data_IF_660662306642
#
_entry.id   IF_660662306642
#
_cell.length_a   1.000
_cell.length_b   1.000
_cell.length_c   1.000
_cell.angle_alpha   90.00
_cell.angle_beta   90.00
_cell.angle_gamma   90.00
#
_symmetry.space_group_name_H-M   'P 1'
#
loop_
_entity.id
_entity.type
_entity.pdbx_description
1 polymer ?
#
# COMPACT_ATOMS: atom_id res chain seq x y z
N UNK A 1 -7.69 6.36 9.69
CA UNK A 1 -5.95 6.24 9.18
C UNK A 1 -4.86 6.76 9.52
N UNK A 2 -4.80 7.60 10.58
CA UNK A 2 -3.57 8.48 11.12
C UNK A 2 -3.26 6.74 11.80
N UNK A 3 -3.86 6.14 12.46
CA UNK A 3 -3.02 4.98 13.56
C UNK A 3 -2.55 4.18 12.54
N UNK A 4 -3.32 3.90 11.16
CA UNK A 4 -2.32 2.93 10.21
C UNK A 4 -1.25 3.79 10.02
N UNK A 5 -1.22 4.85 9.53
CA UNK A 5 -0.22 5.35 8.94
C UNK A 5 1.10 5.88 10.38
N UNK A 6 0.66 5.74 11.37
CA UNK A 6 1.71 5.44 12.39
C UNK A 6 2.66 4.07 12.08
N UNK A 7 1.58 3.23 12.44
CA UNK A 7 2.51 1.59 12.97
C UNK A 7 3.13 1.88 10.87
N UNK A 8 2.91 1.93 9.99
CA UNK A 8 3.95 2.07 8.86
C UNK A 8 4.85 2.82 9.06
N UNK A 9 4.69 4.14 10.02
CA UNK A 9 5.91 5.19 10.12
C UNK A 9 6.93 4.10 11.09
N UNK A 10 6.63 3.14 11.90
CA UNK A 10 7.02 2.72 12.86
C UNK A 10 7.99 1.54 12.21
N UNK A 11 7.44 0.96 11.41
CA UNK A 11 7.88 -0.27 10.92
C UNK A 11 9.16 0.18 9.59
N UNK A 12 8.53 1.34 9.00
CA UNK A 12 10.15 2.29 8.28
C UNK A 12 11.38 2.64 9.11
N UNK A 13 11.08 3.14 10.58
CA UNK A 13 11.87 3.70 11.44
C UNK A 13 12.37 2.11 11.65
N UNK A 14 11.74 1.23 12.23
CA UNK A 14 12.92 -0.21 12.38
C UNK A 14 13.13 -0.57 11.30
N UNK A 15 12.79 -0.48 10.28
CA UNK A 15 13.67 -0.81 8.99
C UNK A 15 15.06 -0.36 9.11
N UNK A 16 14.95 0.58 8.67
CA UNK A 16 15.98 1.92 8.66
C UNK A 16 17.06 2.16 9.75
N UNK A 17 16.43 1.16 10.89
CA UNK A 17 17.62 1.26 11.82
C UNK A 17 18.23 0.07 11.67
N UNK A 18 18.25 -0.76 10.66
CA UNK A 18 18.90 -2.09 10.39
C UNK A 18 19.65 -1.86 9.32
N UNK A 19 20.94 -3.08 9.71
CA UNK A 19 21.86 -2.85 8.30
C UNK A 19 21.95 -4.54 7.68
N UNK A 20 20.42 -4.61 6.95
CA UNK A 20 20.20 -5.38 6.27
C UNK A 20 19.96 -5.50 4.65
N UNK A 21 20.73 -3.83 4.22
CA UNK A 21 20.60 -3.89 2.68
C UNK A 21 21.69 -4.23 2.15
N UNK A 22 22.08 -3.72 0.80
CA UNK A 22 22.98 -4.51 0.18
C UNK A 22 23.99 -4.58 0.63
N UNK A 23 25.01 -5.72 0.85
CA UNK A 23 25.91 -6.42 1.24
C UNK A 23 25.93 -5.84 2.73
N UNK A 24 24.81 -5.98 3.13
CA UNK A 24 24.99 -5.88 4.69
C UNK A 24 24.95 -4.41 5.21
N UNK A 25 25.02 -3.72 4.75
CA UNK A 25 26.22 -2.22 4.67
C UNK A 25 24.68 -1.35 4.61
N UNK A 26 24.27 -0.63 5.59
CA UNK A 26 23.39 0.09 6.18
C UNK A 26 21.76 -0.40 5.44
N UNK A 27 20.63 0.38 5.94
CA UNK A 27 19.46 -0.28 5.49
C UNK A 27 18.97 -0.36 4.37
N UNK A 28 17.95 -1.19 4.08
CA UNK A 28 17.47 -1.76 2.43
C UNK A 28 16.65 -0.65 2.08
N UNK A 29 16.30 -0.36 0.81
CA UNK A 29 15.76 0.90 0.33
C UNK A 29 14.14 0.05 0.35
N UNK A 30 13.08 1.01 0.57
CA UNK A 30 12.36 0.87 1.24
C UNK A 30 11.15 1.51 -0.33
N UNK A 31 10.03 0.32 -0.61
CA UNK A 31 9.02 0.72 -1.33
C UNK A 31 7.91 0.58 -0.84
N UNK A 32 7.26 1.96 -0.94
CA UNK A 32 5.98 1.69 0.40
C UNK A 32 4.50 1.32 -0.80
N UNK A 33 3.85 0.63 -0.97
CA UNK A 33 2.74 0.28 -1.83
C UNK A 33 1.48 0.88 -1.19
N UNK A 34 0.75 2.01 -1.85
CA UNK A 34 -0.40 2.59 -1.13
C UNK A 34 -1.72 1.49 -1.17
N UNK A 35 -2.49 0.89 -0.86
CA UNK A 35 -3.22 -0.17 -1.16
C UNK A 35 -4.61 0.64 -2.32
N UNK A 36 -4.97 0.07 -3.19
CA UNK A 36 -5.88 0.74 -3.79
C UNK A 36 -7.96 0.91 -2.92
N UNK A 37 -8.03 1.90 -3.19
CA UNK A 37 -9.47 1.96 -2.52
C UNK A 37 -10.59 1.11 -2.65
N UNK A 38 -11.28 0.44 -1.04
CA UNK A 38 -12.46 -0.18 -1.75
C UNK A 38 -13.26 0.20 -2.57
N UNK A 39 -13.99 -1.19 -3.47
CA UNK A 39 -14.83 -0.29 -4.76
C UNK A 39 -16.73 -0.77 -3.64
N UNK A 40 -16.40 -1.25 -2.07
CA UNK A 40 -17.51 -1.53 -1.73
C UNK A 40 -17.20 -2.17 -0.90
N UNK A 41 -18.42 -2.43 0.50
CA UNK A 41 -17.73 -2.93 1.70
C UNK A 41 -17.77 -4.70 1.99
N UNK A 42 -17.62 -4.97 0.89
CA UNK A 42 -17.62 -6.63 1.06
C UNK A 42 -19.09 -7.04 1.49
N UNK A 43 -18.88 -8.23 2.05
CA UNK A 43 -19.83 -8.88 2.47
C UNK A 43 -20.75 -8.25 4.02
N UNK A 44 -21.81 -8.49 3.98
CA UNK A 44 -22.97 -8.72 4.74
C UNK A 44 -22.91 -10.01 5.99
N UNK A 45 -22.99 -9.26 7.34
CA UNK A 45 -23.45 -10.39 7.97
C UNK A 45 -24.57 -10.97 8.46
N UNK A 46 -25.18 -11.98 9.35
CA UNK A 46 -26.22 -12.12 9.25
C UNK A 46 -27.45 -11.18 10.04
N UNK A 47 -26.45 -9.79 10.61
CA UNK A 47 -27.04 -8.22 11.03
C UNK A 47 -27.21 -7.69 10.22
N UNK A 48 -27.27 -8.07 8.71
CA UNK A 48 -26.89 -6.99 7.43
C UNK A 48 -25.85 -5.60 7.88
N UNK A 49 -24.87 -5.90 8.37
CA UNK A 49 -23.97 -4.97 8.44
C UNK A 49 -22.62 -5.67 7.99
N UNK A 50 -21.69 -4.69 7.12
CA UNK A 50 -20.47 -5.54 6.60
C UNK A 50 -19.18 -5.35 7.38
N UNK A 51 -18.71 -6.76 7.67
CA UNK A 51 -17.30 -6.55 8.54
C UNK A 51 -16.78 -5.52 7.98
N UNK A 52 -16.88 -4.73 7.00
CA UNK A 52 -15.95 -3.44 6.96
C UNK A 52 -16.47 -1.99 6.52
N UNK A 53 -17.34 -1.87 7.12
CA UNK A 53 -17.83 -1.18 7.55
C UNK A 53 -17.10 0.40 7.45
N UNK A 54 -17.06 1.31 7.05
CA UNK A 54 -16.49 3.09 7.03
C UNK A 54 -15.06 1.93 6.34
N UNK A 55 -14.51 1.08 6.11
CA UNK A 55 -13.41 0.68 5.25
C UNK A 55 -13.15 1.39 4.33
N UNK A 56 -14.44 1.38 3.13
CA UNK A 56 -14.13 2.28 2.04
C UNK A 56 -13.88 3.60 2.22
N UNK A 57 -14.78 4.04 3.03
CA UNK A 57 -14.32 5.57 3.14
C UNK A 57 -12.82 5.94 3.22
N UNK A 58 -12.62 4.81 4.62
CA UNK A 58 -11.50 5.02 4.98
C UNK A 58 -9.97 5.04 3.72
N UNK A 59 -10.15 3.85 3.04
CA UNK A 59 -9.42 3.40 2.32
C UNK A 59 -9.04 4.47 0.74
N UNK A 60 -9.99 5.25 0.69
CA UNK A 60 -10.24 6.34 -0.02
C UNK A 60 -8.92 7.64 0.25
N UNK A 61 -8.72 7.26 1.46
CA UNK A 61 -8.09 8.18 2.53
C UNK A 61 -6.35 7.67 2.31
N UNK A 62 -6.16 6.37 2.35
CA UNK A 62 -4.82 6.11 2.27
C UNK A 62 -3.94 6.64 1.17
N UNK A 63 -3.69 7.05 0.37
CA UNK A 63 -2.52 7.99 -0.69
C UNK A 63 -2.21 9.00 0.38
N UNK A 64 -3.40 9.79 0.66
CA UNK A 64 -3.21 10.82 1.43
C UNK A 64 -2.02 10.90 2.64
N UNK A 65 -2.06 9.71 3.47
CA UNK A 65 -1.75 9.22 4.79
C UNK A 65 -0.52 8.90 4.25
N UNK A 66 -0.51 7.77 3.68
CA UNK A 66 0.89 6.89 3.19
C UNK A 66 1.46 7.48 2.39
N UNK A 67 1.09 8.90 1.73
CA UNK A 67 2.20 9.20 0.51
C UNK A 67 3.09 10.26 1.74
N UNK A 68 2.19 11.01 2.50
CA UNK A 68 3.18 11.76 3.36
C UNK A 68 4.12 11.43 4.65
N UNK A 69 3.79 10.16 4.46
CA UNK A 69 4.77 9.01 5.74
C UNK A 69 6.04 8.56 4.65
N UNK A 70 5.65 8.52 3.76
CA UNK A 70 6.62 8.25 2.43
C UNK A 70 7.23 9.28 2.18
N UNK A 71 6.65 10.40 2.13
CA UNK A 71 7.66 11.97 2.14
C UNK A 71 8.62 11.81 3.22
N UNK A 72 7.56 12.07 4.45
CA UNK A 72 8.53 12.44 5.40
C UNK A 72 9.51 11.63 6.04
N UNK A 73 9.40 10.12 5.43
CA UNK A 73 10.32 9.22 5.64
C UNK A 73 11.62 8.91 4.70
N UNK A 74 11.65 9.59 3.99
CA UNK A 74 12.45 9.56 2.41
C UNK A 74 12.21 8.28 2.03
N UNK A 75 11.08 7.46 1.29
CA UNK A 75 10.76 6.03 1.27
C UNK A 75 10.21 6.43 -0.57
N UNK A 76 10.89 5.92 -1.01
CA UNK A 76 9.74 5.38 -2.13
C UNK A 76 8.35 5.29 -2.07
N UNK A 77 7.70 5.44 -3.00
CA UNK A 77 6.15 4.44 -3.33
C UNK A 77 5.56 4.67 -4.37
N UNK A 78 4.47 3.85 -4.55
CA UNK A 78 3.68 3.69 -5.44
C UNK A 78 1.86 3.60 -5.19
N UNK A 79 1.40 4.74 -5.55
CA UNK A 79 -0.41 4.98 -5.46
C UNK A 79 -0.88 4.02 -6.06
N UNK A 80 -1.41 2.87 -5.68
CA UNK A 80 -2.18 1.80 -6.42
C UNK A 80 -3.34 2.02 -6.67
N UNK A 81 -3.90 3.28 -5.70
CA UNK A 81 -5.02 3.74 -6.15
C UNK A 81 -5.38 4.71 -7.48
N UNK A 82 -4.56 4.94 -8.00
CA UNK A 82 -4.62 5.82 -9.56
C UNK A 82 -4.27 4.79 -10.35
N UNK A 83 -3.90 3.34 -10.23
CA UNK A 83 -3.29 2.52 -11.19
C UNK A 83 -3.95 1.24 -11.43
N UNK A 84 -4.73 0.77 -10.63
CA UNK A 84 -5.45 -0.60 -10.68
C UNK A 84 -6.67 -0.70 -9.62
N UNK A 85 -8.31 -0.90 -9.70
CA UNK A 85 -9.14 -1.51 -8.46
C UNK A 85 -9.27 -2.18 -8.39
N UNK A 86 -9.61 -2.52 -7.37
CA UNK A 86 -10.18 -4.12 -6.52
C UNK A 86 -10.78 -4.84 -7.58
N UNK A 87 -11.42 -6.02 -7.53
CA UNK A 87 -12.43 -6.58 -8.40
C UNK A 87 -13.56 -6.18 -7.61
N UNK A 88 -14.94 -5.92 -8.58
CA UNK A 88 -16.32 -6.08 -8.44
C UNK A 88 -16.75 -6.78 -7.83
N UNK A 89 -16.31 -8.40 -7.63
CA UNK A 89 -16.76 -9.33 -6.99
C UNK A 89 -17.11 -9.18 -6.05
N UNK A 90 -16.02 -8.59 -4.75
CA UNK A 90 -15.63 -7.88 -3.25
C UNK A 90 -15.44 -7.06 -3.27
N UNK A 91 -14.69 -6.09 -3.86
CA UNK A 91 -14.60 -5.23 -3.73
C UNK A 91 -13.08 -4.60 -2.99
N UNK A 92 -12.23 -5.69 -2.59
CA UNK A 92 -11.60 -5.49 -1.77
C UNK A 92 -9.84 -6.65 -2.25
N UNK A 93 -10.32 -7.36 -3.11
CA UNK A 93 -8.95 -8.22 -3.73
C UNK A 93 -9.03 -7.93 -5.36
N UNK A 94 -7.82 -7.64 -5.35
CA UNK A 94 -7.23 -8.06 -7.12
C UNK A 94 -7.95 -9.30 -7.83
N UNK A 95 -8.20 -8.75 -9.05
CA UNK A 95 -8.47 -9.86 -9.59
C UNK A 95 -7.11 -10.60 -10.46
N UNK A 96 -7.20 -11.31 -11.50
CA UNK A 96 -6.25 -11.99 -11.92
C UNK A 96 -5.42 -10.54 -13.47
N UNK A 97 -5.96 -9.98 -13.53
CA UNK A 97 -5.86 -8.66 -14.25
C UNK A 97 -5.20 -8.05 -13.55
N UNK A 98 -5.74 -7.84 -12.10
CA UNK A 98 -5.26 -6.45 -11.19
C UNK A 98 -4.23 -7.03 -10.96
N UNK A 99 -3.64 -8.06 -10.62
CA UNK A 99 -2.37 -8.66 -9.89
C UNK A 99 -1.29 -8.33 -10.86
N UNK A 100 -1.82 -8.35 -12.07
CA UNK A 100 -0.69 -8.58 -13.23
C UNK A 100 -0.36 -6.97 -13.64
N UNK A 101 -1.15 -6.25 -13.30
CA UNK A 101 -1.31 -4.68 -13.13
C UNK A 101 -0.37 -4.22 -11.92
N UNK A 102 -0.56 -4.40 -11.09
CA UNK A 102 -0.09 -4.61 -9.82
C UNK A 102 2.05 -5.11 -10.04
N UNK A 103 2.02 -6.33 -10.75
CA UNK A 103 3.35 -6.29 -10.70
C UNK A 103 4.14 -6.05 -11.74
N UNK A 104 3.25 -5.46 -13.00
CA UNK A 104 4.27 -4.54 -13.81
C UNK A 104 4.36 -3.28 -13.35
N UNK A 105 3.57 -2.35 -12.64
CA UNK A 105 4.12 -1.15 -11.97
C UNK A 105 4.72 -1.37 -10.95
N UNK A 106 4.71 -2.94 -10.32
CA UNK A 106 5.76 -2.29 -8.84
C UNK A 106 7.11 -2.87 -9.51
N UNK A 107 7.46 -4.05 -10.44
CA UNK A 107 8.60 -4.04 -11.23
C UNK A 107 9.36 -2.29 -11.94
N UNK A 108 8.27 -2.00 -12.72
CA UNK A 108 9.08 -0.61 -13.56
C UNK A 108 9.66 0.31 -11.74
N UNK A 109 8.84 0.42 -11.18
CA UNK A 109 9.24 1.00 -10.10
C UNK A 109 10.20 0.69 -9.34
N UNK A 110 10.74 -0.35 -9.25
CA UNK A 110 12.00 -1.61 -8.67
C UNK A 110 12.87 -1.52 -9.69
N UNK A 111 12.85 -1.35 -10.74
CA UNK A 111 13.82 -0.97 -11.99
C UNK A 111 14.75 0.27 -11.87
N UNK A 112 13.51 1.24 -11.56
CA UNK A 112 13.63 2.98 -12.29
C UNK A 112 14.54 3.14 -10.39
N UNK A 113 14.31 2.59 -9.29
CA UNK A 113 14.76 3.15 -7.85
C UNK A 113 16.60 2.54 -8.10
N UNK A 114 16.67 1.01 -8.54
CA UNK A 114 17.89 0.32 -9.23
C UNK A 114 18.85 0.99 -10.27
N UNK A 115 18.33 1.79 -11.23
CA UNK A 115 18.82 2.05 -12.05
C UNK A 115 19.48 3.60 -12.53
N UNK A 116 20.02 4.15 -11.79
CA UNK A 116 20.36 5.27 -12.22
C UNK A 116 22.18 5.26 -12.24
#
# INVERSE_FOLDING_TARGET
>A
MMETSEGIAEIIDLIKSTSYGPDMQGPSQILLLIPSALTHEGYVDQNNESAFKGGMEKSFSFNEYYEKVALEKGCHYVNLQSVVNYSEIDGLHYDKRGHAVVASVVASKINEIFTK
#
